data_IF_171307139226
#
_entry.id   IF_171307139226
#
_cell.length_a   1.000
_cell.length_b   1.000
_cell.length_c   1.000
_cell.angle_alpha   90.00
_cell.angle_beta   90.00
_cell.angle_gamma   90.00
#
_symmetry.space_group_name_H-M   'P 1'
#
loop_
_entity.id
_entity.type
_entity.pdbx_description
1 polymer ?
#
# COMPACT_ATOMS: atom_id res chain seq x y z
N UNK A 1 18.28 -13.04 65.21
CA UNK A 1 19.06 -12.79 64.11
C UNK A 1 19.43 -13.96 63.41
N UNK A 2 18.97 -14.14 62.44
CA UNK A 2 18.22 -13.38 60.91
C UNK A 2 17.51 -14.37 60.40
N UNK A 3 16.16 -14.21 60.10
CA UNK A 3 15.42 -14.88 59.46
C UNK A 3 15.32 -14.14 57.79
N UNK A 4 15.24 -15.26 57.19
CA UNK A 4 14.63 -14.89 55.70
C UNK A 4 15.83 -14.55 55.07
N UNK A 5 16.47 -15.24 53.90
CA UNK A 5 16.49 -15.84 52.26
C UNK A 5 15.44 -16.19 51.45
N UNK A 6 14.50 -14.88 51.02
CA UNK A 6 13.49 -15.46 50.20
C UNK A 6 14.03 -15.84 48.70
N UNK A 7 14.17 -17.12 48.58
CA UNK A 7 14.47 -17.81 46.95
C UNK A 7 13.39 -18.13 46.45
N UNK A 8 12.21 -17.32 46.77
CA UNK A 8 11.15 -17.73 46.04
C UNK A 8 10.48 -16.38 45.37
N UNK A 9 11.54 -15.27 45.11
CA UNK A 9 11.37 -13.92 44.36
C UNK A 9 11.84 -14.27 43.32
N UNK A 10 13.41 -14.98 43.00
CA UNK A 10 14.30 -15.04 41.64
C UNK A 10 13.21 -15.38 40.37
N UNK A 11 12.87 -14.52 39.78
CA UNK A 11 13.40 -15.04 38.14
C UNK A 11 11.94 -15.73 37.37
N UNK A 12 10.78 -15.78 37.53
CA UNK A 12 9.97 -16.24 37.15
C UNK A 12 9.10 -14.85 36.19
N UNK A 13 9.84 -13.71 36.16
CA UNK A 13 9.13 -13.13 34.62
C UNK A 13 9.51 -13.47 34.15
N UNK A 14 9.10 -14.57 33.34
CA UNK A 14 9.06 -15.10 31.84
C UNK A 14 8.43 -13.77 31.16
N UNK A 15 9.50 -13.23 30.29
CA UNK A 15 9.24 -12.06 29.57
C UNK A 15 9.51 -12.72 28.03
N UNK A 16 8.01 -13.18 27.75
CA UNK A 16 7.70 -13.47 26.37
C UNK A 16 7.84 -12.37 26.01
N UNK A 17 9.04 -12.76 24.70
CA UNK A 17 9.26 -11.25 23.78
C UNK A 17 7.85 -11.41 23.06
N UNK A 18 7.39 -10.33 23.66
CA UNK A 18 6.26 -10.21 22.07
C UNK A 18 6.68 -9.71 20.91
N UNK A 19 7.27 -10.22 20.22
CA UNK A 19 7.42 -10.15 18.76
C UNK A 19 6.65 -9.77 18.34
N UNK A 20 7.10 -7.94 17.85
CA UNK A 20 6.16 -7.60 17.58
C UNK A 20 6.17 -7.80 16.27
N UNK A 21 5.58 -8.86 15.63
CA UNK A 21 4.72 -9.57 14.58
C UNK A 21 4.68 -7.54 13.50
N UNK A 22 5.71 -6.96 13.11
CA UNK A 22 6.02 -6.07 11.84
C UNK A 22 5.07 -7.27 10.97
N UNK A 23 3.88 -6.61 10.73
CA UNK A 23 3.48 -7.35 9.34
C UNK A 23 4.50 -6.38 7.96
N UNK A 24 5.04 -6.88 7.55
CA UNK A 24 5.77 -6.94 6.33
C UNK A 24 4.91 -7.32 5.30
N UNK A 25 4.06 -6.15 5.43
CA UNK A 25 3.29 -5.91 4.08
C UNK A 25 4.62 -5.59 3.03
N UNK A 26 4.30 -7.11 1.95
CA UNK A 26 5.44 -7.02 1.01
C UNK A 26 5.18 -5.21 -0.03
N UNK A 27 5.69 -4.17 0.25
CA UNK A 27 5.28 -3.04 -0.62
C UNK A 27 6.76 -3.16 -2.01
N UNK A 28 5.91 -3.49 -3.17
CA UNK A 28 6.46 -3.74 -4.17
C UNK A 28 7.19 -2.30 -4.96
N UNK A 29 8.66 -2.68 -5.23
CA UNK A 29 9.37 -1.66 -5.35
C UNK A 29 8.46 -0.44 -6.47
N UNK A 30 8.77 0.48 -5.92
CA UNK A 30 7.62 1.87 -6.37
C UNK A 30 6.53 2.39 -6.35
N UNK A 31 5.99 1.71 -5.48
CA UNK A 31 5.47 2.00 -4.12
C UNK A 31 5.58 2.09 -2.70
N UNK A 32 4.54 3.13 -2.01
CA UNK A 32 5.24 3.57 -0.99
C UNK A 32 3.91 3.40 -0.02
N UNK A 33 4.47 2.96 1.67
CA UNK A 33 3.32 2.56 2.31
C UNK A 33 2.41 3.99 3.07
N UNK A 34 0.98 3.36 2.46
CA UNK A 34 0.19 4.72 2.82
C UNK A 34 -0.37 4.37 3.88
N UNK A 35 -0.80 5.73 4.51
CA UNK A 35 -1.98 5.81 5.86
C UNK A 35 -3.22 5.24 4.69
N UNK A 36 -4.24 4.81 4.86
CA UNK A 36 -5.22 4.07 4.17
C UNK A 36 -6.01 4.97 4.66
N UNK A 37 -6.63 5.01 5.61
CA UNK A 37 -7.50 5.86 6.36
C UNK A 37 -8.08 7.34 5.89
N UNK A 38 -6.83 8.30 5.23
CA UNK A 38 -6.25 9.65 5.15
C UNK A 38 -6.54 9.60 3.20
N UNK A 39 -7.33 8.23 2.61
CA UNK A 39 -7.93 8.43 1.75
C UNK A 39 -9.24 7.52 1.37
N UNK A 40 -9.52 7.71 2.85
CA UNK A 40 -11.32 7.01 2.76
C UNK A 40 -12.06 8.71 3.12
N UNK A 41 -11.35 8.97 3.79
CA UNK A 41 -12.36 10.21 4.57
C UNK A 41 -12.86 11.52 3.63
N UNK A 42 -12.74 11.48 2.59
CA UNK A 42 -12.98 12.38 1.43
C UNK A 42 -14.11 11.82 0.43
N UNK A 43 -14.90 12.37 0.63
CA UNK A 43 -16.39 12.66 0.27
C UNK A 43 -16.49 13.10 -1.27
N UNK A 44 -15.16 13.58 -1.74
CA UNK A 44 -14.97 13.94 -3.34
C UNK A 44 -14.40 12.64 -4.04
N UNK A 45 -14.49 12.51 -5.16
CA UNK A 45 -13.80 11.46 -6.31
C UNK A 45 -12.47 12.12 -6.82
N UNK A 46 -11.52 11.54 -5.84
CA UNK A 46 -10.07 12.10 -5.53
C UNK A 46 -9.56 11.01 -6.61
N UNK A 47 -8.14 11.51 -7.11
CA UNK A 47 -7.81 11.39 -8.20
C UNK A 47 -7.19 9.58 -7.51
N UNK A 48 -7.06 9.39 -6.17
CA UNK A 48 -6.97 8.51 -5.93
C UNK A 48 -7.72 7.08 -6.06
N UNK A 49 -9.07 7.72 -5.76
CA UNK A 49 -10.48 6.79 -5.59
C UNK A 49 -10.48 6.48 -7.14
N UNK A 50 -10.47 7.59 -8.20
CA UNK A 50 -10.68 7.14 -9.56
C UNK A 50 -9.34 6.18 -10.42
N UNK A 51 -7.90 6.64 -9.57
CA UNK A 51 -6.83 4.76 -10.11
C UNK A 51 -7.91 4.06 -8.70
N UNK A 52 -8.56 4.22 -8.04
CA UNK A 52 -8.62 3.17 -7.17
C UNK A 52 -9.90 2.08 -7.93
N UNK A 53 -10.84 2.62 -8.90
CA UNK A 53 -11.67 2.06 -9.40
C UNK A 53 -10.82 1.33 -11.09
N UNK A 54 -9.73 2.13 -11.50
CA UNK A 54 -9.21 1.58 -12.23
C UNK A 54 -8.20 0.49 -11.77
N UNK A 55 -7.38 0.42 -10.41
CA UNK A 55 -7.22 -1.40 -10.30
C UNK A 55 -7.92 -1.73 -9.69
N UNK A 56 -9.19 -1.95 -9.48
CA UNK A 56 -10.56 -2.86 -9.38
C UNK A 56 -10.44 -3.42 -11.07
N UNK A 57 -10.33 -2.55 -12.17
CA UNK A 57 -10.96 -3.28 -13.25
C UNK A 57 -9.57 -4.18 -13.90
N UNK A 58 -8.24 -3.48 -13.39
CA UNK A 58 -7.15 -4.44 -13.75
C UNK A 58 -6.43 -5.80 -13.21
N UNK A 59 -7.82 -5.87 -11.82
CA UNK A 59 -7.22 -6.68 -11.18
C UNK A 59 -8.90 -7.55 -10.67
N UNK A 60 -9.49 -7.97 -11.53
CA UNK A 60 -11.06 -8.28 -11.45
C UNK A 60 -10.71 -9.76 -10.64
N UNK A 61 -10.24 -10.37 -11.05
CA UNK A 61 -10.22 -12.15 -10.72
C UNK A 61 -9.18 -12.29 -9.53
N UNK A 62 -9.07 -11.46 -8.67
CA UNK A 62 -8.57 -11.24 -7.29
C UNK A 62 -9.08 -11.72 -5.98
N UNK A 63 -10.61 -11.65 -6.19
CA UNK A 63 -11.31 -12.05 -5.27
C UNK A 63 -11.21 -10.91 -4.04
N UNK A 64 -10.33 -10.34 -4.16
CA UNK A 64 -10.25 -9.07 -2.72
C UNK A 64 -11.57 -8.00 -3.04
N UNK A 65 -12.34 -8.88 -2.39
CA UNK A 65 -13.61 -7.66 -1.90
C UNK A 65 -12.83 -6.83 -1.09
N UNK A 66 -13.05 -5.31 -1.04
CA UNK A 66 -12.28 -4.57 -0.56
C UNK A 66 -12.26 -3.17 -1.20
N UNK A 67 -11.98 -2.21 -0.12
CA UNK A 67 -12.00 -0.59 -0.81
C UNK A 67 -10.02 -0.60 -1.70
N UNK A 68 -10.76 -0.12 -2.75
CA UNK A 68 -9.43 0.13 -3.67
C UNK A 68 -8.81 1.58 -3.66
N UNK A 69 -7.85 1.77 -3.28
CA UNK A 69 -7.33 3.25 -3.86
C UNK A 69 -5.70 2.98 -5.10
N UNK A 70 -5.43 4.00 -5.42
CA UNK A 70 -4.58 4.06 -6.64
C UNK A 70 -3.54 5.36 -5.92
N UNK A 71 -2.42 5.14 -6.20
CA UNK A 71 -1.35 6.30 -6.21
C UNK A 71 -0.52 6.29 -7.32
N UNK A 72 0.30 7.08 -7.57
CA UNK A 72 1.66 7.38 -8.81
C UNK A 72 2.59 6.60 -8.20
N UNK A 73 3.25 5.55 -8.98
CA UNK A 73 4.23 5.23 -8.34
C UNK A 73 5.41 5.70 -7.67
N UNK A 74 5.80 6.25 -6.79
CA UNK A 74 7.57 6.81 -6.40
C UNK A 74 8.60 6.87 -7.07
N UNK A 75 8.76 7.76 -8.25
CA UNK A 75 9.86 8.09 -9.13
C UNK A 75 9.18 6.81 -10.37
N UNK A 76 8.40 6.35 -10.63
CA UNK A 76 7.99 5.58 -11.88
C UNK A 76 6.45 6.57 -11.78
N UNK A 77 6.36 7.55 -13.22
CA UNK A 77 5.32 8.55 -13.56
C UNK A 77 4.37 7.54 -14.05
N UNK A 78 4.49 6.43 -15.25
CA UNK A 78 3.81 5.85 -15.53
C UNK A 78 3.31 4.45 -14.81
N UNK A 79 3.55 4.38 -13.60
CA UNK A 79 3.21 3.27 -12.49
C UNK A 79 2.55 3.52 -11.93
N UNK A 80 1.34 2.52 -11.54
CA UNK A 80 0.41 3.07 -10.62
C UNK A 80 0.74 1.81 -9.28
N UNK A 81 0.09 2.27 -8.03
CA UNK A 81 0.35 1.55 -7.03
C UNK A 81 -1.59 1.31 -6.79
N UNK A 82 -1.29 0.00 -6.87
CA UNK A 82 -2.71 -0.31 -6.58
C UNK A 82 -2.80 -0.67 -5.39
N UNK A 83 -3.66 -0.69 -3.64
CA UNK A 83 -3.98 -0.58 -2.77
C UNK A 83 -4.64 -1.09 -2.55
N UNK A 84 -5.31 -2.17 -2.08
CA UNK A 84 -6.63 -2.95 -1.25
C UNK A 84 -6.64 -3.07 -0.33
N UNK A 85 -7.77 -2.28 0.67
CA UNK A 85 -8.00 -3.12 1.85
C UNK A 85 -8.91 -3.81 2.03
N UNK A 86 -8.88 -5.60 2.43
CA UNK A 86 -10.13 -6.21 2.51
C UNK A 86 -10.61 -5.95 3.68
N UNK A 87 -11.67 -7.22 3.72
CA UNK A 87 -12.61 -6.89 4.67
C UNK A 87 -11.97 -7.01 6.08
N UNK A 88 -10.70 -7.89 6.01
CA UNK A 88 -10.29 -8.31 7.01
C UNK A 88 -9.39 -7.21 7.72
N UNK A 89 -9.00 -6.08 6.94
CA UNK A 89 -8.13 -4.55 7.26
C UNK A 89 -6.77 -4.71 6.49
N UNK A 90 -6.32 -5.96 5.91
CA UNK A 90 -5.44 -6.16 5.54
C UNK A 90 -4.81 -5.42 4.13
N UNK A 91 -3.73 -4.86 4.12
CA UNK A 91 -3.46 -4.15 2.80
C UNK A 91 -2.36 -4.62 1.58
N UNK A 92 -3.37 -5.22 0.71
CA UNK A 92 -2.51 -5.55 -0.33
C UNK A 92 -1.98 -4.51 -1.42
N UNK A 93 -0.69 -4.86 -1.69
CA UNK A 93 -0.33 -4.15 -2.72
C UNK A 93 0.29 -4.55 -3.77
N UNK A 94 -0.13 -3.80 -5.34
CA UNK A 94 0.18 -4.48 -6.16
C UNK A 94 0.66 -2.92 -7.25
N UNK A 95 1.78 -3.30 -8.28
CA UNK A 95 2.06 -2.29 -8.87
C UNK A 95 1.65 -2.47 -10.54
N UNK A 96 0.97 -1.49 -11.18
CA UNK A 96 0.64 -1.86 -12.59
C UNK A 96 1.02 -0.83 -13.20
N UNK A 97 0.58 -0.60 -14.94
CA UNK A 97 0.80 0.65 -15.67
C UNK A 97 -0.14 1.33 -15.59
N UNK A 98 -0.16 3.02 -15.93
CA UNK A 98 -0.93 3.66 -15.41
C UNK A 98 -1.73 3.67 -16.65
N UNK A 99 -2.64 4.07 -16.64
CA UNK A 99 -3.97 4.58 -17.44
C UNK A 99 -3.41 4.96 -18.98
N UNK A 100 -3.69 4.65 -19.98
CA UNK A 100 -3.41 5.04 -21.64
C UNK A 100 -3.96 6.81 -21.79
N UNK A 101 -2.59 7.65 -21.91
CA UNK A 101 -2.94 8.65 -21.92
C UNK A 101 -2.98 9.44 -20.78
N UNK A 102 -2.65 8.95 -19.53
CA UNK A 102 -2.18 9.18 -18.62
C UNK A 102 -1.11 10.85 -18.47
N UNK A 103 -1.22 11.57 -17.36
CA UNK A 103 -0.15 12.55 -17.74
C UNK A 103 1.15 12.44 -16.62
N UNK A 104 2.33 12.62 -17.21
CA UNK A 104 3.61 12.03 -16.61
C UNK A 104 4.36 13.37 -17.10
N UNK A 105 5.52 13.65 -16.72
CA UNK A 105 6.19 15.55 -16.34
C UNK A 105 6.09 15.72 -17.80
N UNK A 106 6.73 14.96 -19.08
CA UNK A 106 6.76 15.88 -20.75
C UNK A 106 5.55 14.97 -21.37
N UNK A 107 4.75 14.26 -21.25
CA UNK A 107 4.21 13.64 -22.38
C UNK A 107 3.22 12.85 -21.36
N UNK A 108 2.55 11.67 -22.19
CA UNK A 108 1.88 11.04 -21.49
C UNK A 108 2.07 9.09 -21.69
N UNK A 109 1.58 8.62 -20.47
CA UNK A 109 1.70 7.11 -20.62
C UNK A 109 1.14 6.70 -21.97
N UNK A 110 1.82 5.91 -22.35
CA UNK A 110 1.68 4.32 -23.31
C UNK A 110 1.13 3.06 -22.42
N UNK A 111 0.80 2.29 -23.24
CA UNK A 111 0.41 1.12 -22.49
C UNK A 111 1.61 -0.05 -22.30
N UNK A 112 2.35 0.38 -22.69
CA UNK A 112 3.87 -0.52 -22.20
C UNK A 112 4.68 0.13 -20.79
N UNK A 113 3.45 1.38 -20.07
CA UNK A 113 3.78 2.55 -19.30
C UNK A 113 5.35 2.72 -19.02
N UNK A 114 5.55 3.38 -20.27
CA UNK A 114 6.57 4.47 -20.78
C UNK A 114 5.92 6.03 -21.01
N UNK A 115 6.53 6.61 -20.22
CA UNK A 115 6.14 8.41 -20.63
C UNK A 115 6.52 9.05 -22.07
N UNK A 116 5.57 9.03 -23.08
CA UNK A 116 6.27 9.09 -24.00
C UNK A 116 5.88 11.06 -24.32
N UNK A 117 7.02 11.52 -25.23
CA UNK A 117 6.63 12.71 -25.75
C UNK A 117 5.86 13.65 -26.25
N UNK A 118 4.92 14.37 -25.92
CA UNK A 118 3.82 14.95 -27.10
C UNK A 118 4.57 15.35 -27.73
N UNK A 119 4.06 14.89 -29.30
CA UNK A 119 4.78 15.00 -30.60
C UNK A 119 4.43 17.00 -30.84
N UNK A 120 5.69 17.68 -30.99
CA UNK A 120 5.39 18.80 -31.03
C UNK A 120 4.77 18.86 -32.13
N UNK A 121 3.04 19.27 -32.29
CA UNK A 121 2.76 19.81 -34.08
C UNK A 121 3.43 21.66 -34.36
#
# INVERSE_FOLDING_TARGET
MNATMPTIFFLLFAILPITCLMETTNVPDGCTKVNFPSFLNTTENTLAKTLGKYCQLVYPNKHLNGTWIGIIGQGKPCKVCCICKDTEGTLHYRLTNAPNRFPCPHGKCNSKGNCIKKKST
#
